data_IF_407287153598
#
_entry.id   IF_407287153598
#
_cell.length_a   1.000
_cell.length_b   1.000
_cell.length_c   1.000
_cell.angle_alpha   90.00
_cell.angle_beta   90.00
_cell.angle_gamma   90.00
#
_symmetry.space_group_name_H-M   'P 1'
#
loop_
_entity.id
_entity.type
_entity.pdbx_description
1 polymer ?
#
# COMPACT_ATOMS: atom_id res chain seq x y z
N UNK A 1 -14.84 8.49 -31.01
CA UNK A 1 -14.07 8.79 -30.76
C UNK A 1 -12.51 7.68 -31.17
N UNK A 2 -11.12 7.90 -32.01
CA UNK A 2 -10.89 6.94 -33.27
C UNK A 2 -9.59 6.18 -32.43
N UNK A 3 -9.74 4.83 -32.74
CA UNK A 3 -8.78 3.79 -32.57
C UNK A 3 -7.50 4.36 -31.41
N UNK A 4 -6.74 5.50 -32.40
CA UNK A 4 -5.42 6.14 -31.57
C UNK A 4 -5.55 6.49 -30.06
N UNK A 5 -6.84 7.59 -29.90
CA UNK A 5 -6.88 8.36 -29.14
C UNK A 5 -7.90 7.03 -27.40
N UNK A 6 -8.32 6.24 -28.30
CA UNK A 6 -8.16 5.36 -27.31
C UNK A 6 -7.20 4.45 -26.84
N UNK A 7 -6.57 4.28 -28.07
CA UNK A 7 -4.87 3.29 -27.89
C UNK A 7 -4.22 4.20 -26.46
N UNK A 8 -4.24 5.37 -26.54
CA UNK A 8 -3.63 6.78 -25.85
C UNK A 8 -3.90 6.83 -24.38
N UNK A 9 -5.27 6.80 -24.75
CA UNK A 9 -5.93 7.07 -23.36
C UNK A 9 -6.12 5.59 -22.23
N UNK A 10 -6.13 4.61 -23.23
CA UNK A 10 -5.77 3.04 -21.96
C UNK A 10 -4.35 3.15 -21.48
N UNK A 11 -3.27 3.67 -22.25
CA UNK A 11 -2.05 3.19 -21.97
C UNK A 11 -1.42 4.85 -21.00
N UNK A 12 -2.23 5.79 -20.73
CA UNK A 12 -2.23 6.76 -20.24
C UNK A 12 -3.34 6.81 -19.08
N UNK A 13 -3.83 6.42 -18.76
CA UNK A 13 -4.63 6.16 -17.75
C UNK A 13 -5.11 4.94 -16.97
N UNK A 14 -3.93 4.16 -16.91
CA UNK A 14 -3.60 2.68 -16.63
C UNK A 14 -5.20 2.09 -15.93
N UNK A 15 -5.86 1.81 -16.85
CA UNK A 15 -7.30 1.29 -16.87
C UNK A 15 -7.48 -0.09 -16.66
N UNK A 16 -6.98 -0.83 -15.69
CA UNK A 16 -7.57 -2.13 -15.16
C UNK A 16 -8.55 -2.25 -14.87
N UNK A 17 -9.10 -3.03 -15.74
CA UNK A 17 -10.89 -3.75 -15.62
C UNK A 17 -10.72 -4.97 -15.13
N UNK A 18 -12.08 -5.26 -14.75
CA UNK A 18 -12.37 -6.47 -14.56
C UNK A 18 -13.12 -6.67 -16.01
N UNK A 19 -12.77 -7.73 -16.29
CA UNK A 19 -12.64 -8.39 -17.90
C UNK A 19 -13.90 -9.78 -17.49
N UNK A 20 -14.62 -9.30 -18.54
CA UNK A 20 -15.74 -10.28 -18.62
C UNK A 20 -16.04 -10.77 -19.93
N UNK A 21 -15.21 -12.12 -20.32
CA UNK A 21 -15.06 -12.55 -21.65
C UNK A 21 -16.36 -14.17 -21.78
N UNK A 22 -16.68 -13.95 -23.29
CA UNK A 22 -17.40 -15.12 -23.37
C UNK A 22 -16.32 -16.28 -23.64
N UNK A 23 -15.95 -17.63 -22.78
CA UNK A 23 -15.09 -18.35 -23.09
C UNK A 23 -14.94 -18.31 -24.31
N UNK A 24 -15.58 -18.24 -25.45
CA UNK A 24 -15.01 -18.78 -26.94
C UNK A 24 -13.54 -18.00 -27.23
N UNK A 25 -13.44 -16.68 -26.53
CA UNK A 25 -12.76 -15.67 -26.64
C UNK A 25 -11.50 -16.43 -26.03
N UNK A 26 -11.28 -17.17 -25.50
CA UNK A 26 -9.89 -17.79 -25.07
C UNK A 26 -9.34 -19.12 -26.11
N UNK A 27 -10.37 -19.10 -27.22
CA UNK A 27 -9.88 -20.11 -28.44
C UNK A 27 -8.85 -19.10 -29.22
N UNK A 28 -8.98 -17.88 -29.34
CA UNK A 28 -8.18 -17.32 -29.86
C UNK A 28 -6.91 -16.85 -29.54
N UNK A 29 -6.51 -17.80 -28.02
CA UNK A 29 -5.38 -17.38 -27.48
C UNK A 29 -4.55 -18.71 -27.86
N UNK A 30 -3.07 -18.29 -28.42
CA UNK A 30 -2.04 -19.34 -28.74
C UNK A 30 -1.57 -20.14 -27.79
N UNK A 31 -2.17 -21.85 -27.38
CA UNK A 31 -1.87 -22.73 -26.65
C UNK A 31 -0.23 -22.87 -26.36
N UNK A 32 -0.11 -22.68 -25.38
CA UNK A 32 1.52 -23.20 -24.70
C UNK A 32 2.48 -21.51 -24.95
N UNK A 33 1.82 -20.78 -25.32
CA UNK A 33 2.48 -19.14 -25.07
C UNK A 33 2.02 -18.16 -24.25
N UNK A 34 2.66 -17.53 -23.79
CA UNK A 34 2.57 -16.61 -23.21
C UNK A 34 2.10 -15.18 -24.25
N UNK A 35 0.94 -15.22 -23.55
CA UNK A 35 0.06 -14.28 -24.63
C UNK A 35 -0.89 -13.14 -23.96
N UNK A 36 -0.62 -11.85 -24.22
CA UNK A 36 -1.16 -10.70 -23.16
C UNK A 36 -2.74 -10.06 -23.96
N UNK A 37 -3.24 -10.09 -23.01
CA UNK A 37 -4.72 -9.61 -23.57
C UNK A 37 -4.91 -8.35 -24.01
N UNK A 38 -3.88 -7.15 -23.39
CA UNK A 38 -4.16 -5.71 -23.66
C UNK A 38 -2.93 -5.65 -25.14
N UNK A 39 -2.01 -6.37 -25.56
CA UNK A 39 -1.40 -6.66 -26.75
C UNK A 39 -1.37 -7.06 -27.38
N UNK A 40 -2.33 -8.20 -27.06
CA UNK A 40 -2.76 -9.70 -28.31
C UNK A 40 -4.16 -9.77 -28.35
N UNK A 41 -5.26 -9.95 -27.41
CA UNK A 41 -5.88 -10.17 -27.23
C UNK A 41 -7.41 -9.32 -28.17
N UNK A 42 -7.10 -8.13 -27.53
CA UNK A 42 -8.38 -7.05 -27.58
C UNK A 42 -7.48 -6.54 -28.74
N UNK A 43 -6.48 -6.31 -28.97
CA UNK A 43 -6.17 -5.13 -30.64
C UNK A 43 -7.28 -6.91 -31.44
N UNK A 44 -6.71 -7.71 -31.63
CA UNK A 44 -7.58 -9.06 -32.55
C UNK A 44 -8.78 -8.93 -31.98
N UNK A 45 -9.48 -8.78 -31.20
CA UNK A 45 -10.81 -8.92 -31.02
C UNK A 45 -11.57 -7.09 -31.73
N UNK A 46 -10.76 -6.69 -31.77
CA UNK A 46 -11.32 -4.99 -32.65
C UNK A 46 -11.12 -5.22 -33.80
N UNK A 47 -10.08 -5.65 -34.06
CA UNK A 47 -9.94 -5.92 -35.94
C UNK A 47 -10.52 -7.06 -36.49
N UNK A 48 -11.02 -8.37 -35.72
CA UNK A 48 -12.38 -8.62 -36.20
C UNK A 48 -13.61 -8.15 -36.22
N UNK A 49 -13.92 -7.08 -35.62
CA UNK A 49 -15.05 -6.56 -35.04
C UNK A 49 -15.91 -7.39 -34.28
N UNK A 50 -15.78 -8.15 -33.26
CA UNK A 50 -16.18 -8.71 -32.36
C UNK A 50 -16.81 -7.79 -31.34
N UNK A 51 -17.65 -8.11 -30.89
CA UNK A 51 -18.48 -7.29 -29.73
C UNK A 51 -17.05 -6.86 -28.24
N UNK A 52 -17.08 -5.72 -28.94
CA UNK A 52 -16.02 -4.89 -27.14
C UNK A 52 -16.35 -3.73 -26.46
N UNK A 53 -16.99 -4.13 -25.36
CA UNK A 53 -17.91 -2.50 -24.28
C UNK A 53 -17.07 -2.49 -23.78
N UNK A 54 -16.78 -1.08 -23.03
CA UNK A 54 -16.15 -0.81 -22.39
C UNK A 54 -17.08 -0.31 -21.32
N UNK A 55 -17.11 -0.24 -19.83
CA UNK A 55 -17.42 0.20 -18.78
C UNK A 55 -17.21 1.26 -17.61
N UNK A 56 -17.20 2.33 -18.10
CA UNK A 56 -16.51 3.57 -16.78
C UNK A 56 -17.59 3.66 -15.82
N UNK A 57 -17.53 3.14 -14.61
CA UNK A 57 -17.95 2.87 -13.43
C UNK A 57 -17.70 4.66 -13.03
N UNK A 58 -18.36 5.20 -12.44
CA UNK A 58 -18.35 6.73 -11.90
C UNK A 58 -18.36 6.33 -10.56
N UNK A 59 -17.31 7.14 -9.86
CA UNK A 59 -17.00 7.70 -8.30
C UNK A 59 -16.51 6.30 -8.10
N UNK A 60 -15.75 5.31 -8.33
CA UNK A 60 -15.50 4.32 -8.39
C UNK A 60 -13.82 4.83 -7.94
N UNK A 61 -13.38 4.52 -6.27
CA UNK A 61 -11.73 4.27 -6.34
C UNK A 61 -11.43 3.02 -6.52
N UNK A 62 -10.29 2.95 -7.45
CA UNK A 62 -9.59 2.40 -7.80
C UNK A 62 -8.17 2.74 -7.71
N UNK A 63 -7.38 1.36 -7.34
CA UNK A 63 -5.94 1.54 -7.76
C UNK A 63 -5.11 0.66 -7.14
N UNK A 64 -3.96 0.29 -8.61
CA UNK A 64 -3.33 -0.45 -8.77
C UNK A 64 -2.05 -0.89 -7.34
N UNK A 65 -1.99 -1.54 -7.16
CA UNK A 65 -0.69 -1.61 -5.59
C UNK A 65 0.32 -2.59 -6.43
N UNK A 66 0.88 -2.55 -7.16
CA UNK A 66 2.19 -2.54 -8.47
C UNK A 66 3.42 -2.48 -7.81
N UNK A 67 3.40 -1.55 -7.03
CA UNK A 67 4.78 -1.14 -6.08
C UNK A 67 4.36 -0.40 -4.90
N UNK A 68 6.23 -0.18 -3.91
CA UNK A 68 5.78 -0.06 -2.58
C UNK A 68 5.38 1.39 -2.36
N UNK A 69 5.45 2.39 -3.59
CA UNK A 69 4.61 3.69 -3.22
C UNK A 69 3.30 3.71 -3.03
N UNK A 70 2.77 2.99 -4.37
CA UNK A 70 1.05 3.00 -4.30
C UNK A 70 0.34 2.05 -3.29
N UNK A 71 1.36 0.62 -2.96
CA UNK A 71 0.66 0.39 -1.60
C UNK A 71 0.78 1.29 -0.23
N UNK A 72 1.97 2.07 0.06
CA UNK A 72 1.62 3.25 0.77
C UNK A 72 0.64 4.19 0.45
N UNK A 73 0.49 5.02 -0.30
CA UNK A 73 -0.68 5.63 -1.30
C UNK A 73 -2.09 5.28 -0.43
N UNK A 74 -2.13 4.00 -1.10
CA UNK A 74 -3.31 3.29 -1.10
C UNK A 74 -4.07 2.90 0.92
N UNK A 75 -2.55 2.85 1.32
CA UNK A 75 -2.77 3.15 2.90
C UNK A 75 -3.28 3.98 3.33
N UNK A 76 -2.53 5.46 2.60
CA UNK A 76 -2.75 7.17 2.61
C UNK A 76 -4.82 6.96 2.73
N UNK A 77 -4.90 6.71 1.42
CA UNK A 77 -6.19 7.12 1.23
C UNK A 77 -7.34 6.31 1.87
N UNK A 78 -6.83 5.19 2.51
CA UNK A 78 -7.71 4.13 3.42
C UNK A 78 -8.07 4.83 5.01
N UNK A 79 -6.77 5.47 5.30
CA UNK A 79 -6.37 6.18 6.34
C UNK A 79 -7.73 7.55 6.30
N UNK A 80 -6.95 8.55 5.68
CA UNK A 80 -8.16 9.30 5.14
C UNK A 80 -9.56 9.38 4.40
N UNK A 81 -10.19 8.28 5.01
CA UNK A 81 -11.32 7.70 3.70
C UNK A 81 -11.89 8.03 2.67
N UNK A 82 -11.41 8.00 1.99
CA UNK A 82 -11.11 8.26 0.71
C UNK A 82 -11.58 7.44 -0.33
N UNK A 83 -11.61 6.13 0.31
CA UNK A 83 -12.04 4.86 -0.27
C UNK A 83 -13.00 4.79 -0.15
N UNK A 84 -14.42 4.96 -1.54
CA UNK A 84 -15.47 4.63 -0.98
C UNK A 84 -16.39 3.07 -0.53
N UNK A 85 -16.54 2.79 0.96
CA UNK A 85 -17.30 1.98 0.75
C UNK A 85 -16.40 0.93 2.04
N UNK A 86 -15.30 1.36 2.07
CA UNK A 86 -14.07 0.65 3.05
C UNK A 86 -14.18 1.99 4.29
N UNK A 87 -14.46 1.33 5.49
CA UNK A 87 -14.57 2.47 6.54
C UNK A 87 -13.51 1.80 7.84
N UNK A 88 -12.68 2.06 7.93
CA UNK A 88 -11.77 2.01 9.36
C UNK A 88 -12.92 2.15 10.64
N UNK A 89 -13.58 1.06 10.95
CA UNK A 89 -14.60 1.57 12.16
C UNK A 89 -13.09 1.30 13.34
N UNK A 90 -12.40 0.88 13.74
CA UNK A 90 -12.00 0.53 14.81
C UNK A 90 -10.24 0.80 14.72
N UNK A 91 -10.21 2.21 14.48
CA UNK A 91 -8.42 2.79 14.84
C UNK A 91 -7.55 2.63 15.74
N UNK A 92 -7.88 1.79 16.65
CA UNK A 92 -7.61 1.95 17.72
C UNK A 92 -7.72 0.36 18.51
N UNK A 93 -7.05 -0.83 18.78
CA UNK A 93 -6.80 -1.93 19.23
C UNK A 93 -6.48 -1.88 20.68
N UNK A 94 -6.63 -3.07 21.36
CA UNK A 94 -6.11 -2.76 22.95
C UNK A 94 -4.53 -2.91 22.73
N UNK A 95 -4.12 -2.34 23.20
CA UNK A 95 -2.57 -1.80 23.50
C UNK A 95 -2.20 -0.66 24.76
N UNK A 96 -0.80 -0.58 25.25
CA UNK A 96 -0.53 -0.19 26.46
C UNK A 96 0.18 1.00 25.69
N UNK A 97 -0.12 2.41 26.03
CA UNK A 97 0.76 3.55 25.59
C UNK A 97 0.69 4.60 27.35
N UNK A 98 2.15 4.89 26.84
CA UNK A 98 2.71 5.66 27.71
C UNK A 98 2.37 6.92 27.72
N UNK A 99 2.35 7.78 29.20
CA UNK A 99 2.03 9.15 28.87
C UNK A 99 2.46 9.62 28.33
N UNK A 100 2.11 10.91 27.73
CA UNK A 100 2.53 11.77 26.69
C UNK A 100 2.84 11.36 25.51
N UNK A 101 2.21 9.68 24.63
CA UNK A 101 2.72 9.80 23.59
C UNK A 101 1.31 10.19 22.50
N UNK A 102 2.15 10.77 21.59
CA UNK A 102 0.92 11.84 20.45
C UNK A 102 0.90 10.68 19.49
N UNK A 103 -0.69 10.61 19.38
CA UNK A 103 -1.26 9.47 18.34
C UNK A 103 -2.27 10.17 17.77
N UNK A 104 -2.27 10.65 16.19
CA UNK A 104 -3.25 11.82 15.73
C UNK A 104 -4.54 10.34 14.99
N UNK A 105 -5.54 11.73 14.69
CA UNK A 105 -6.64 10.69 14.62
C UNK A 105 -7.04 9.70 13.49
N UNK A 106 -5.74 9.85 12.31
CA UNK A 106 -5.71 8.84 10.87
C UNK A 106 -5.27 7.77 11.18
N UNK A 107 -3.76 7.66 12.27
CA UNK A 107 -3.48 6.34 12.62
C UNK A 107 -4.01 4.96 12.84
N UNK A 108 -4.10 3.68 12.62
CA UNK A 108 -4.34 2.80 13.11
C UNK A 108 -3.02 1.95 13.56
N UNK A 109 -3.63 1.81 14.86
CA UNK A 109 -2.94 0.68 15.89
C UNK A 109 -3.53 -0.44 16.29
N UNK A 110 -2.60 -1.27 16.08
CA UNK A 110 -3.55 -2.99 16.19
C UNK A 110 -3.36 -3.30 17.83
N UNK A 111 -3.87 -4.58 18.21
CA UNK A 111 -3.53 -4.96 19.36
C UNK A 111 -2.23 -5.23 19.81
N UNK A 112 -2.07 -5.28 21.11
CA UNK A 112 -0.78 -5.64 21.77
C UNK A 112 0.13 -5.26 21.39
N UNK A 113 0.32 -3.78 20.61
CA UNK A 113 1.24 -2.95 20.52
C UNK A 113 1.82 -1.96 21.86
N UNK A 114 3.05 -1.67 22.18
CA UNK A 114 3.75 -1.04 23.43
C UNK A 114 4.06 0.12 22.92
N UNK A 115 3.86 1.04 23.39
CA UNK A 115 4.38 3.10 23.01
C UNK A 115 4.72 3.48 23.96
N UNK A 116 5.83 3.80 24.01
CA UNK A 116 6.76 3.89 25.50
C UNK A 116 6.62 5.78 25.46
N UNK A 117 7.22 6.48 26.50
CA UNK A 117 6.71 7.95 26.52
C UNK A 117 7.73 8.48 25.63
N UNK A 118 6.60 9.66 24.92
CA UNK A 118 7.56 10.68 24.02
C UNK A 118 6.95 10.17 22.40
N UNK A 119 6.36 8.70 22.31
CA UNK A 119 5.97 8.28 21.10
C UNK A 119 5.40 9.35 20.05
N UNK A 120 5.41 9.35 18.85
CA UNK A 120 4.44 10.36 17.87
C UNK A 120 4.51 9.13 16.49
N UNK A 121 2.63 9.24 16.42
CA UNK A 121 2.50 8.39 15.34
C UNK A 121 1.20 9.36 14.46
N UNK A 122 1.91 9.94 13.26
CA UNK A 122 1.00 10.52 12.26
C UNK A 122 0.79 9.85 10.82
N UNK A 123 -0.32 9.49 10.58
CA UNK A 123 -0.77 9.06 9.44
C UNK A 123 -0.19 7.44 9.23
N UNK A 124 -0.34 6.87 10.18
CA UNK A 124 0.60 5.92 10.08
C UNK A 124 -0.33 4.18 10.67
N UNK A 125 0.19 3.29 10.04
CA UNK A 125 -0.39 1.74 10.67
C UNK A 125 0.72 0.85 11.25
N UNK A 126 0.41 0.94 12.99
CA UNK A 126 1.31 -0.24 13.44
C UNK A 126 0.08 -1.68 13.75
N UNK A 127 1.33 -2.69 12.97
CA UNK A 127 0.83 -4.02 12.80
C UNK A 127 1.11 -4.41 14.59
N UNK A 128 -0.21 -5.49 14.77
CA UNK A 128 0.05 -6.06 16.15
C UNK A 128 1.08 -6.63 17.08
N UNK A 129 0.90 -5.97 17.66
CA UNK A 129 2.16 -6.38 18.75
C UNK A 129 3.79 -5.36 18.74
N UNK A 130 3.77 -4.46 18.06
CA UNK A 130 4.81 -3.36 17.61
C UNK A 130 5.39 -3.19 18.73
N UNK A 131 6.40 -2.75 19.28
CA UNK A 131 7.33 -2.47 20.24
C UNK A 131 7.68 -1.05 19.99
N UNK A 132 7.50 0.01 20.55
CA UNK A 132 8.08 1.38 20.19
C UNK A 132 8.47 2.21 20.96
N UNK A 133 9.57 2.32 21.26
CA UNK A 133 10.37 2.90 21.92
C UNK A 133 10.74 4.47 22.76
N UNK A 134 10.90 5.06 23.20
CA UNK A 134 11.14 6.42 23.90
C UNK A 134 11.25 7.40 22.71
N UNK A 135 10.39 8.45 22.41
CA UNK A 135 10.68 9.37 21.60
C UNK A 135 10.83 9.24 20.33
N UNK A 136 9.97 7.56 19.95
CA UNK A 136 10.16 7.11 18.14
C UNK A 136 9.17 8.32 17.56
N UNK A 137 9.50 8.36 16.65
CA UNK A 137 8.17 9.04 15.75
C UNK A 137 8.84 8.42 14.12
N UNK A 138 6.98 7.79 14.09
CA UNK A 138 6.70 7.31 12.73
C UNK A 138 5.72 8.17 12.36
N UNK A 139 5.65 8.60 10.88
CA UNK A 139 5.48 9.28 10.30
C UNK A 139 5.00 8.57 8.51
N UNK A 140 3.65 8.72 8.11
CA UNK A 140 3.35 7.93 6.90
C UNK A 140 3.77 7.01 6.88
N UNK A 141 3.79 5.83 7.28
CA UNK A 141 4.54 4.65 7.91
C UNK A 141 3.59 3.70 7.44
N UNK A 142 3.82 2.46 6.98
CA UNK A 142 3.52 1.46 7.67
C UNK A 142 4.32 -0.37 7.96
N UNK A 143 4.19 0.52 9.72
CA UNK A 143 4.87 -0.85 10.26
C UNK A 143 3.88 -2.21 10.10
N UNK A 144 4.56 -3.39 9.88
CA UNK A 144 4.23 -4.63 10.24
C UNK A 144 4.08 -5.20 11.42
N UNK A 145 3.48 -6.32 12.03
CA UNK A 145 3.21 -6.78 13.04
C UNK A 145 4.78 -7.34 13.40
N UNK A 146 5.00 -6.74 15.28
CA UNK A 146 5.83 -7.88 15.95
C UNK A 146 7.40 -6.63 15.77
N UNK A 147 7.41 -5.44 14.92
CA UNK A 147 8.65 -5.02 15.00
C UNK A 147 8.90 -4.25 15.85
N UNK A 148 10.00 -3.79 16.27
CA UNK A 148 10.50 -2.71 17.20
C UNK A 148 10.88 -1.97 16.39
N UNK A 149 10.83 -0.57 17.27
CA UNK A 149 11.31 0.42 16.71
C UNK A 149 11.99 1.15 17.85
N UNK A 150 13.40 1.40 17.75
CA UNK A 150 14.22 1.92 18.86
C UNK A 150 14.28 3.28 19.39
N UNK A 151 14.48 3.62 20.68
CA UNK A 151 14.72 4.86 20.98
C UNK A 151 14.99 6.17 20.34
N UNK A 152 14.61 7.25 20.25
CA UNK A 152 14.97 8.65 19.24
C UNK A 152 14.89 7.88 17.70
N UNK A 153 14.16 6.98 17.37
CA UNK A 153 14.29 6.68 15.87
C UNK A 153 13.43 7.23 14.91
N UNK A 154 13.55 7.59 13.95
CA UNK A 154 12.57 8.07 12.81
C UNK A 154 12.11 7.29 11.59
N UNK A 155 10.90 7.28 11.59
CA UNK A 155 10.42 6.13 10.39
C UNK A 155 9.65 7.38 9.29
N UNK A 156 9.87 7.57 8.13
CA UNK A 156 9.07 8.83 7.78
C UNK A 156 9.24 7.88 5.91
N UNK A 157 7.71 8.10 5.53
CA UNK A 157 7.04 7.36 4.16
C UNK A 157 7.46 5.87 3.66
N UNK A 158 7.78 5.30 4.69
CA UNK A 158 8.58 4.33 4.67
C UNK A 158 7.17 2.53 5.13
N UNK A 159 8.16 1.61 4.27
CA UNK A 159 7.34 -0.09 4.52
C UNK A 159 8.52 -0.66 5.64
N UNK A 160 8.04 -0.95 7.04
CA UNK A 160 8.74 -2.02 7.57
C UNK A 160 8.01 -3.03 7.70
N UNK A 161 8.59 -4.07 7.41
CA UNK A 161 7.84 -5.42 7.67
C UNK A 161 8.39 -6.26 8.87
N UNK A 162 7.85 -6.91 9.06
CA UNK A 162 7.29 -8.13 10.28
C UNK A 162 8.74 -8.44 10.96
N UNK A 163 8.59 -8.49 12.32
CA UNK A 163 9.71 -8.69 13.35
C UNK A 163 11.14 -8.18 13.00
N UNK A 164 10.88 -6.94 12.55
CA UNK A 164 11.86 -6.23 12.11
C UNK A 164 12.72 -5.08 13.39
N UNK A 165 13.97 -4.89 13.25
CA UNK A 165 14.51 -4.15 14.70
C UNK A 165 15.17 -2.89 13.94
N UNK A 166 14.42 -1.99 14.13
CA UNK A 166 15.09 -0.52 14.00
C UNK A 166 15.61 -0.33 15.02
N UNK A 167 17.23 0.14 15.32
CA UNK A 167 18.18 0.46 15.86
C UNK A 167 17.82 1.94 16.68
N UNK A 168 18.13 2.33 17.92
CA UNK A 168 17.95 3.46 18.48
C UNK A 168 18.81 4.29 17.69
N UNK A 169 18.19 5.85 17.03
CA UNK A 169 18.57 6.90 16.35
C UNK A 169 18.36 6.73 15.39
N UNK A 170 18.27 5.71 14.63
CA UNK A 170 18.34 5.00 13.27
C UNK A 170 17.00 6.15 12.77
N UNK A 171 17.22 6.36 11.20
CA UNK A 171 16.14 7.11 10.28
C UNK A 171 16.55 6.10 9.24
N UNK A 172 15.05 6.17 9.17
CA UNK A 172 14.19 5.10 7.93
C UNK A 172 13.75 6.59 7.20
N UNK A 173 14.50 6.28 5.87
CA UNK A 173 13.92 8.17 5.10
C UNK A 173 13.14 7.46 3.93
N UNK A 174 12.10 7.95 2.90
CA UNK A 174 11.24 7.87 2.19
C UNK A 174 11.46 7.07 1.27
N UNK A 175 10.52 6.08 0.89
CA UNK A 175 10.36 5.15 -0.03
C UNK A 175 11.60 3.73 0.68
N UNK A 176 11.89 3.66 1.97
CA UNK A 176 12.72 2.43 2.25
C UNK A 176 11.02 1.25 2.39
N UNK A 177 12.49 0.12 2.00
CA UNK A 177 11.21 -0.68 2.30
C UNK A 177 12.03 -1.99 3.16
N UNK A 178 11.75 -2.13 4.06
CA UNK A 178 12.55 -3.14 5.16
C UNK A 178 11.89 -4.42 4.92
N UNK A 179 12.70 -5.94 3.95
CA UNK A 179 11.54 -7.18 4.40
C UNK A 179 11.47 -7.24 5.78
N UNK A 180 11.06 -8.31 5.76
CA UNK A 180 10.44 -9.30 6.82
C UNK A 180 12.16 -9.42 7.64
N UNK A 181 11.70 -9.49 9.26
CA UNK A 181 13.48 -9.93 10.11
C UNK A 181 14.06 -8.97 9.91
N UNK A 182 14.50 -7.69 9.28
CA UNK A 182 15.59 -7.17 8.64
C UNK A 182 15.70 -6.31 10.18
N UNK A 183 16.80 -6.14 10.46
CA UNK A 183 17.78 -5.42 11.72
C UNK A 183 18.86 -4.29 11.03
N UNK A 184 17.77 -3.40 11.57
CA UNK A 184 19.09 -2.21 11.45
C UNK A 184 19.74 -1.67 12.51
N UNK A 185 20.90 -1.40 12.46
CA UNK A 185 21.78 -1.32 13.56
C UNK A 185 21.48 0.45 14.55
N UNK A 186 21.94 0.68 15.41
CA UNK A 186 21.56 2.15 16.05
C UNK A 186 22.42 3.17 15.07
N UNK A 187 21.75 3.98 15.05
CA UNK A 187 22.39 5.19 14.13
C UNK A 187 21.96 5.33 12.31
N UNK A 188 22.02 4.04 12.39
CA UNK A 188 21.71 4.35 10.32
C UNK A 188 20.94 5.00 9.99
N UNK A 189 21.14 5.34 9.13
CA UNK A 189 20.67 6.06 8.38
C UNK A 189 20.31 5.24 6.94
N UNK A 190 18.81 5.34 6.38
CA UNK A 190 18.90 4.81 4.93
C UNK A 190 18.23 6.05 4.25
N UNK A 191 18.55 6.15 2.88
CA UNK A 191 18.28 7.01 2.38
C UNK A 191 16.72 6.91 1.54
#
# INVERSE_FOLDING_TARGET
MNLEQARTNMVEQQIRTWEVLDPQVLDLIPRGENHSFEYGLFPKLLEKGEPFFAHIPQRTYWMDIGTPARYLQAHHDLLANRVTRIHIKDRRGKFDSATHSEIDELSVIADDCTLKPGVEIINSVLGKGCYIEERARIENSVIWSHTRVGTLAQVKDAIVGRGCHVGRSTIVGPGTVLGDKTSLTDYTRTC
#
